data_IF_213360626125
#
_entry.id   IF_213360626125
#
_cell.length_a   1.000
_cell.length_b   1.000
_cell.length_c   1.000
_cell.angle_alpha   90.00
_cell.angle_beta   90.00
_cell.angle_gamma   90.00
#
_symmetry.space_group_name_H-M   'P 1'
#
loop_
_entity.id
_entity.type
_entity.pdbx_description
1 polymer ?
#
# COMPACT_ATOMS: atom_id res chain seq x y z
N UNK A 1 -60.17 61.17 28.69
CA UNK A 1 -60.24 60.24 27.09
C UNK A 1 -58.44 60.58 26.45
N UNK A 2 -58.14 59.62 26.08
CA UNK A 2 -57.75 58.04 25.91
C UNK A 2 -56.46 57.51 26.09
N UNK A 3 -56.04 56.68 26.89
CA UNK A 3 -54.54 56.21 26.84
C UNK A 3 -54.67 54.62 26.02
N UNK A 4 -53.85 54.40 25.19
CA UNK A 4 -52.78 52.84 25.31
C UNK A 4 -51.59 52.79 25.21
N UNK A 5 -50.90 52.50 26.22
CA UNK A 5 -50.64 51.11 26.71
C UNK A 5 -50.33 50.28 25.78
N UNK A 6 -49.50 49.32 25.72
CA UNK A 6 -48.80 47.88 24.99
C UNK A 6 -48.57 47.92 23.66
N UNK A 7 -47.44 47.67 23.04
CA UNK A 7 -47.13 46.04 23.78
C UNK A 7 -45.72 45.63 23.01
N UNK A 8 -44.65 45.00 24.41
CA UNK A 8 -43.65 44.32 23.72
C UNK A 8 -43.74 42.83 22.96
N UNK A 9 -42.75 43.07 22.27
CA UNK A 9 -42.87 41.76 21.24
C UNK A 9 -41.19 41.73 20.91
N UNK A 10 -40.68 41.03 21.90
CA UNK A 10 -39.50 40.10 21.43
C UNK A 10 -39.90 38.92 19.81
N UNK A 11 -39.26 39.14 19.37
CA UNK A 11 -39.03 37.70 18.08
C UNK A 11 -37.74 37.61 17.98
N UNK A 12 -36.65 36.66 19.11
CA UNK A 12 -36.02 35.48 18.71
C UNK A 12 -36.30 34.57 17.76
N UNK A 13 -35.99 34.97 17.12
CA UNK A 13 -35.68 33.10 16.19
C UNK A 13 -34.85 33.03 14.96
N UNK A 14 -34.41 32.12 15.11
CA UNK A 14 -33.54 31.16 13.87
C UNK A 14 -32.66 31.94 13.57
N UNK A 15 -31.06 32.14 13.80
CA UNK A 15 -29.86 31.30 13.51
C UNK A 15 -30.26 30.34 12.75
N UNK A 16 -30.52 30.17 11.32
CA UNK A 16 -29.95 29.20 9.89
C UNK A 16 -28.58 28.70 10.54
N UNK A 17 -28.10 28.09 11.02
CA UNK A 17 -26.97 26.86 11.18
C UNK A 17 -26.92 26.00 10.23
N UNK A 18 -27.06 26.23 8.96
CA UNK A 18 -26.35 25.44 8.07
C UNK A 18 -25.04 24.74 8.27
N UNK A 19 -25.19 24.20 8.87
CA UNK A 19 -24.22 22.73 9.18
C UNK A 19 -24.44 21.86 7.82
N UNK A 20 -23.22 22.48 7.24
CA UNK A 20 -23.00 21.21 6.12
C UNK A 20 -22.94 19.86 6.54
N UNK A 21 -23.47 19.16 6.58
CA UNK A 21 -23.29 17.38 6.30
C UNK A 21 -21.90 17.24 6.13
N UNK A 22 -21.22 16.71 7.32
CA UNK A 22 -19.67 16.50 7.04
C UNK A 22 -19.89 15.06 6.81
N UNK A 23 -20.15 14.39 5.47
CA UNK A 23 -19.93 13.25 5.06
C UNK A 23 -19.09 12.59 6.14
N UNK A 24 -19.80 11.43 6.75
CA UNK A 24 -19.13 10.87 7.58
C UNK A 24 -18.03 9.54 6.76
N UNK A 25 -16.75 10.00 6.78
CA UNK A 25 -15.55 9.15 6.26
C UNK A 25 -16.30 8.25 6.61
N UNK A 26 -16.26 7.26 6.23
CA UNK A 26 -16.30 5.81 6.86
C UNK A 26 -14.85 5.36 7.76
N UNK A 27 -14.59 5.16 9.01
CA UNK A 27 -13.45 5.20 9.55
C UNK A 27 -13.13 3.61 9.71
N UNK A 28 -12.30 3.30 8.37
CA UNK A 28 -12.28 1.79 8.83
C UNK A 28 -11.54 1.71 9.65
N UNK A 29 -11.53 0.90 10.47
CA UNK A 29 -11.41 0.63 12.59
C UNK A 29 -9.85 0.30 12.50
N UNK A 30 -9.24 -0.66 11.19
CA UNK A 30 -8.44 -1.20 11.16
C UNK A 30 -7.76 -1.37 9.54
N UNK A 31 -6.41 -1.69 9.50
CA UNK A 31 -5.72 -1.79 7.93
C UNK A 31 -5.54 -3.28 7.74
N UNK A 32 -5.70 -3.78 6.94
CA UNK A 32 -5.44 -5.02 6.35
C UNK A 32 -4.10 -4.67 5.38
N UNK A 33 -2.50 -5.15 5.99
CA UNK A 33 -1.85 -4.72 5.24
C UNK A 33 -1.38 -6.39 4.49
N UNK A 34 -1.02 -6.41 3.46
CA UNK A 34 -0.45 -7.62 2.68
C UNK A 34 0.71 -7.41 1.66
N UNK A 35 1.74 -8.01 1.60
CA UNK A 35 3.34 -8.08 0.80
C UNK A 35 2.95 -8.74 -0.19
N UNK A 36 3.16 -9.03 -1.66
CA UNK A 36 3.54 -9.83 -2.66
C UNK A 36 4.60 -9.23 -4.00
N UNK A 37 4.57 -9.74 -4.32
CA UNK A 37 5.70 -9.58 -5.42
C UNK A 37 5.32 -10.05 -7.00
N UNK A 38 5.77 -9.12 -8.27
CA UNK A 38 5.88 -10.27 -9.56
C UNK A 38 6.53 -11.37 -9.20
N UNK A 39 6.04 -12.38 -10.22
CA UNK A 39 6.89 -13.77 -10.34
C UNK A 39 8.44 -13.23 -10.87
N UNK A 40 8.63 -12.29 -11.42
CA UNK A 40 9.76 -11.80 -12.46
C UNK A 40 10.83 -11.41 -11.09
N UNK A 41 10.11 -10.82 -9.96
CA UNK A 41 11.03 -10.38 -8.72
C UNK A 41 10.53 -10.41 -7.94
N UNK A 42 10.75 -11.41 -7.19
CA UNK A 42 10.95 -12.26 -5.89
C UNK A 42 11.89 -11.00 -5.29
N UNK A 43 11.10 -10.62 -4.03
CA UNK A 43 11.64 -9.58 -2.74
C UNK A 43 12.33 -9.69 -1.86
N UNK A 44 12.90 -9.52 -1.00
CA UNK A 44 13.31 -9.34 0.56
C UNK A 44 13.05 -8.04 1.08
N UNK A 45 12.11 -7.89 1.92
CA UNK A 45 11.81 -6.27 2.59
C UNK A 45 12.55 -6.74 3.73
N UNK A 46 13.34 -4.94 3.73
CA UNK A 46 14.39 -5.11 4.53
C UNK A 46 14.02 -4.10 5.58
N UNK A 47 13.19 -2.93 5.00
CA UNK A 47 12.79 -1.73 5.86
C UNK A 47 10.96 -1.10 5.34
N UNK A 48 10.04 -1.16 6.39
CA UNK A 48 9.07 -0.61 5.65
C UNK A 48 8.12 0.44 6.73
N UNK A 49 7.63 1.22 6.14
CA UNK A 49 7.11 2.43 6.81
C UNK A 49 5.15 2.98 6.74
N UNK A 50 4.64 3.59 7.11
CA UNK A 50 3.36 3.86 6.88
C UNK A 50 3.53 5.12 7.57
N UNK A 51 3.08 6.44 6.96
CA UNK A 51 3.72 7.33 7.75
C UNK A 51 4.58 8.56 8.69
N UNK A 52 5.32 7.10 9.10
CA UNK A 52 6.42 7.52 9.73
C UNK A 52 7.92 7.19 9.06
N UNK A 53 9.08 7.62 9.69
CA UNK A 53 10.29 7.37 9.38
C UNK A 53 10.63 5.91 8.40
N UNK A 54 11.18 5.26 7.60
CA UNK A 54 11.67 4.32 7.18
C UNK A 54 12.35 3.76 7.87
N UNK A 55 11.84 2.46 8.82
CA UNK A 55 12.65 1.67 9.57
C UNK A 55 12.99 0.48 8.92
N UNK A 56 14.04 -0.19 9.94
CA UNK A 56 14.21 -1.49 9.55
C UNK A 56 13.15 -2.52 9.90
N UNK A 57 12.60 -3.46 9.12
CA UNK A 57 11.62 -4.53 10.13
C UNK A 57 12.50 -5.78 9.93
N UNK A 58 12.26 -6.70 10.67
CA UNK A 58 12.69 -8.14 10.23
C UNK A 58 12.58 -8.49 8.64
N UNK A 59 13.71 -9.29 8.18
CA UNK A 59 13.99 -9.23 6.34
C UNK A 59 12.87 -10.36 6.21
N UNK A 60 11.98 -10.48 5.85
CA UNK A 60 10.96 -11.47 4.80
C UNK A 60 10.86 -11.43 3.37
N UNK A 61 10.85 -12.89 3.24
CA UNK A 61 10.77 -12.96 1.76
C UNK A 61 9.50 -12.72 1.33
N UNK A 62 9.24 -12.17 0.16
CA UNK A 62 8.29 -11.25 -0.16
C UNK A 62 8.02 -11.92 -1.88
N UNK A 63 6.86 -12.91 -2.23
CA UNK A 63 7.16 -13.73 -3.38
C UNK A 63 5.71 -14.16 -3.37
N UNK A 64 5.10 -13.98 -4.77
CA UNK A 64 4.10 -14.66 -5.49
C UNK A 64 3.85 -14.26 -6.59
N UNK A 65 2.63 -14.06 -7.24
CA UNK A 65 2.23 -13.89 -8.65
C UNK A 65 1.32 -12.42 -8.83
N UNK A 66 1.45 -11.81 -7.99
CA UNK A 66 1.18 -10.49 -8.20
C UNK A 66 0.42 -10.09 -10.04
N UNK A 67 1.14 -10.00 -11.05
CA UNK A 67 1.12 -10.26 -12.43
C UNK A 67 0.37 -11.33 -13.04
N UNK A 68 -0.13 -12.07 -12.45
CA UNK A 68 -0.68 -13.50 -12.87
C UNK A 68 -2.03 -14.20 -12.10
N UNK A 69 -1.56 -13.66 -11.11
CA UNK A 69 -2.80 -14.28 -9.93
C UNK A 69 -3.79 -13.30 -9.65
N UNK A 70 -5.14 -13.68 -9.91
CA UNK A 70 -6.54 -12.67 -9.14
C UNK A 70 -7.05 -13.52 -8.24
N UNK A 71 -7.21 -12.68 -6.85
CA UNK A 71 -7.44 -10.86 -6.14
C UNK A 71 -5.74 -11.84 -6.01
N UNK A 72 -4.72 -10.59 -6.27
CA UNK A 72 -3.26 -10.58 -5.57
C UNK A 72 -3.22 -10.32 -4.04
N UNK A 73 -4.39 -10.38 -3.41
CA UNK A 73 -3.92 -10.92 -1.93
C UNK A 73 -3.35 -12.18 -1.15
N UNK A 74 -2.11 -11.73 -0.57
CA UNK A 74 -1.57 -13.21 -0.19
C UNK A 74 -1.71 -12.78 0.88
N UNK A 75 -2.15 -13.63 1.89
CA UNK A 75 -2.23 -13.52 3.23
C UNK A 75 -2.58 -12.24 4.08
N UNK A 76 -2.81 -11.27 5.36
CA UNK A 76 -2.47 -9.92 5.59
C UNK A 76 -2.07 -10.31 7.03
N UNK A 77 -1.63 -9.08 7.44
CA UNK A 77 -1.69 -8.17 8.72
C UNK A 77 -2.44 -7.55 9.06
N UNK A 78 -3.11 -8.04 10.12
CA UNK A 78 -4.43 -6.87 10.61
C UNK A 78 -3.54 -5.78 11.13
N UNK A 79 -3.34 -4.69 11.24
CA UNK A 79 -3.00 -3.22 11.86
C UNK A 79 -4.49 -2.61 12.75
N UNK A 80 -3.70 -1.73 13.09
CA UNK A 80 -4.38 -0.35 13.59
C UNK A 80 -4.62 0.65 12.35
N UNK A 81 -5.65 1.14 11.74
CA UNK A 81 -5.67 2.11 10.70
C UNK A 81 -4.27 3.54 11.14
N UNK A 82 -3.55 3.63 10.50
CA UNK A 82 -2.33 4.55 10.58
C UNK A 82 -3.14 5.60 10.64
N UNK A 83 -2.58 6.46 11.13
CA UNK A 83 -2.97 8.41 11.07
C UNK A 83 -2.49 8.92 10.01
N UNK A 84 -3.22 9.54 9.31
CA UNK A 84 -2.65 10.69 8.94
C UNK A 84 -2.07 11.84 9.47
N UNK A 85 -0.78 12.02 9.03
CA UNK A 85 0.06 12.71 10.19
C UNK A 85 -0.11 14.19 9.58
N UNK A 86 -0.14 14.17 8.29
CA UNK A 86 -0.17 15.45 7.50
C UNK A 86 -1.73 16.05 7.50
N UNK A 87 -2.10 15.12 7.26
CA UNK A 87 -4.22 15.35 7.18
C UNK A 87 -4.25 15.47 5.86
N UNK A 88 -3.56 15.21 4.87
CA UNK A 88 -3.53 15.41 3.76
C UNK A 88 -4.55 14.71 2.79
N UNK A 89 -5.12 13.13 3.78
CA UNK A 89 -5.62 12.02 3.09
C UNK A 89 -4.93 11.17 2.27
N UNK A 90 -3.79 11.51 2.36
CA UNK A 90 -3.31 10.05 1.70
C UNK A 90 -2.38 9.55 3.10
N UNK A 91 -1.61 8.13 2.59
CA UNK A 91 -0.56 7.70 3.43
C UNK A 91 0.17 7.58 2.50
N UNK A 92 1.64 8.12 3.06
CA UNK A 92 3.16 7.84 2.56
C UNK A 92 3.55 6.50 3.21
N UNK A 93 3.56 5.43 1.97
CA UNK A 93 4.21 4.42 2.18
C UNK A 93 5.57 4.18 1.48
N UNK A 94 6.52 3.79 2.43
CA UNK A 94 8.05 3.75 2.15
C UNK A 94 8.56 2.74 2.25
N UNK A 95 9.37 1.89 1.71
CA UNK A 95 10.08 0.52 1.41
C UNK A 95 11.20 0.64 1.04
N UNK A 96 11.92 -0.32 1.47
CA UNK A 96 13.37 -0.98 1.36
C UNK A 96 13.71 -2.34 0.80
N UNK A 97 13.83 -2.90 -0.60
CA UNK A 97 13.90 -4.32 -0.30
C UNK A 97 14.93 -4.60 -1.44
N UNK A 98 15.25 -6.34 -1.55
CA UNK A 98 16.28 -6.34 -2.61
C UNK A 98 15.83 -7.32 -3.30
N UNK A 99 15.58 -7.38 -4.59
CA UNK A 99 15.77 -8.46 -5.42
C UNK A 99 16.62 -9.24 -5.60
N UNK A 100 15.64 -10.57 -5.44
CA UNK A 100 16.50 -11.80 -5.16
C UNK A 100 16.72 -12.35 -6.34
N UNK A 101 16.50 -11.61 -7.90
CA UNK A 101 17.41 -12.19 -8.74
C UNK A 101 18.55 -11.26 -9.13
N UNK A 102 18.46 -9.97 -9.57
CA UNK A 102 19.15 -8.92 -9.27
C UNK A 102 20.88 -8.80 -8.77
N UNK A 103 19.90 -9.40 -6.75
CA UNK A 103 20.31 -9.08 -5.73
C UNK A 103 20.31 -7.45 -5.54
N UNK A 104 19.89 -6.30 -6.23
CA UNK A 104 19.46 -4.87 -6.26
C UNK A 104 19.09 -4.63 -5.42
N UNK A 105 19.29 -3.97 -4.01
CA UNK A 105 18.76 -3.09 -3.26
C UNK A 105 18.14 -1.75 -4.10
N UNK A 106 16.92 -1.79 -3.32
CA UNK A 106 15.67 -0.67 -3.87
C UNK A 106 15.10 0.18 -2.77
N UNK A 107 14.78 1.83 -3.13
CA UNK A 107 14.02 2.23 -1.83
C UNK A 107 13.17 2.98 -2.30
N UNK A 108 12.32 3.19 -1.92
CA UNK A 108 11.06 3.94 -2.56
C UNK A 108 9.89 4.42 -1.20
N UNK A 109 9.01 5.59 -2.16
CA UNK A 109 8.12 6.29 -1.28
C UNK A 109 6.63 6.96 -1.89
N UNK A 110 5.85 6.47 -1.64
CA UNK A 110 4.33 6.47 -2.73
C UNK A 110 3.38 6.97 -1.69
N UNK A 111 2.78 8.43 -2.28
CA UNK A 111 1.46 8.95 -1.53
C UNK A 111 0.25 7.83 -2.02
N UNK A 112 -0.11 7.52 -0.95
CA UNK A 112 -1.44 6.53 -1.14
C UNK A 112 -2.81 6.90 -0.86
N UNK A 113 -3.57 7.63 -1.72
CA UNK A 113 -4.80 8.68 -1.17
C UNK A 113 -5.55 7.22 -1.14
N UNK A 114 -6.34 7.63 0.42
CA UNK A 114 -7.01 6.70 1.57
C UNK A 114 -8.07 6.47 0.88
N UNK A 115 -9.16 7.60 0.41
CA UNK A 115 -10.47 7.33 -0.49
C UNK A 115 -10.20 6.45 -1.71
N UNK A 116 -9.03 6.15 -1.97
CA UNK A 116 -9.04 5.20 -3.02
C UNK A 116 -8.91 3.66 -2.70
N UNK A 117 -8.47 3.04 -1.22
CA UNK A 117 -8.69 1.90 -0.76
C UNK A 117 -10.07 1.52 -1.10
N UNK A 118 -10.01 0.38 -1.30
CA UNK A 118 -11.31 -0.83 -1.10
C UNK A 118 -11.53 -0.45 0.42
N UNK A 119 -12.31 -0.89 1.34
CA UNK A 119 -13.15 -1.06 2.60
C UNK A 119 -13.81 -2.25 2.52
N UNK A 120 -13.42 -3.09 3.02
CA UNK A 120 -13.78 -5.00 3.39
C UNK A 120 -13.98 -5.09 4.75
N UNK A 121 -15.10 -5.28 5.34
CA UNK A 121 -15.70 -5.85 6.50
C UNK A 121 -14.94 -4.83 7.55
N UNK A 122 -15.09 -3.31 7.13
CA UNK A 122 -14.64 -2.17 7.93
C UNK A 122 -13.01 -1.86 7.94
N UNK A 123 -12.29 -2.98 7.11
CA UNK A 123 -10.49 -2.95 6.99
C UNK A 123 -10.24 -2.41 5.82
N UNK A 124 -9.13 -1.15 5.68
CA UNK A 124 -9.45 -0.71 4.63
C UNK A 124 -7.89 -1.82 4.05
N UNK A 125 -8.15 -2.37 2.76
CA UNK A 125 -7.10 -3.18 1.91
C UNK A 125 -6.08 -2.19 1.56
N UNK A 126 -4.77 -2.60 1.89
CA UNK A 126 -3.30 -2.06 1.52
C UNK A 126 -2.67 -3.25 0.92
N UNK A 127 -2.21 -3.64 -0.14
CA UNK A 127 -1.51 -4.72 -0.93
C UNK A 127 -0.28 -3.55 -1.51
N UNK A 128 0.77 -3.98 -0.67
CA UNK A 128 2.35 -3.59 -1.22
C UNK A 128 2.80 -4.65 -2.21
N UNK A 129 3.41 -4.43 -3.36
CA UNK A 129 3.88 -5.24 -4.53
C UNK A 129 5.34 -4.79 -4.89
N UNK A 130 5.89 -5.45 -5.12
CA UNK A 130 7.25 -5.48 -5.56
C UNK A 130 7.65 -5.50 -6.85
N UNK A 131 7.93 -5.03 -7.76
CA UNK A 131 8.34 -5.42 -9.60
C UNK A 131 9.27 -5.38 -10.11
N UNK A 132 9.72 -5.86 -11.02
CA UNK A 132 10.85 -5.83 -11.92
C UNK A 132 11.83 -4.07 -11.75
N UNK A 133 12.68 -3.69 -11.96
CA UNK A 133 13.50 -2.50 -11.85
C UNK A 133 13.25 -1.42 -10.55
N UNK A 134 12.73 -2.33 -9.34
CA UNK A 134 12.73 -1.30 -8.48
C UNK A 134 10.97 -0.88 -8.23
N UNK A 135 10.65 -1.49 -8.99
CA UNK A 135 8.94 -1.07 -8.95
C UNK A 135 8.45 -1.38 -7.77
N UNK A 136 7.71 0.12 -7.30
CA UNK A 136 6.82 -0.55 -5.97
C UNK A 136 5.13 0.09 -6.30
N UNK A 137 4.35 -1.11 -6.49
CA UNK A 137 2.75 -1.09 -6.59
C UNK A 137 1.90 -1.02 -5.42
N UNK A 138 1.38 -0.11 -5.31
CA UNK A 138 0.38 -0.09 -4.17
C UNK A 138 -0.77 0.22 -4.62
N UNK A 139 -1.59 -2.02 -4.17
CA UNK A 139 -2.76 -2.15 -4.98
C UNK A 139 -4.09 -1.97 -4.07
N UNK A 140 -5.23 -2.63 -4.17
CA UNK A 140 -6.44 -2.52 -3.09
C UNK A 140 -7.60 -3.24 -3.09
N UNK A 141 -6.81 -4.58 -4.29
CA UNK A 141 -8.09 -5.41 -4.92
C UNK A 141 -9.35 -6.05 -3.75
N UNK A 142 -10.55 -5.50 -4.27
CA UNK A 142 -11.50 -6.21 -3.81
C UNK A 142 -11.50 -7.72 -3.43
N UNK A 143 -12.07 -8.34 -2.68
CA UNK A 143 -12.77 -9.72 -2.23
C UNK A 143 -12.94 -10.43 -2.95
N UNK A 144 -12.63 -10.61 -4.41
CA UNK A 144 -13.71 -10.74 -5.59
C UNK A 144 -12.72 -11.47 -6.72
N UNK A 145 -13.24 -12.49 -7.55
CA UNK A 145 -12.23 -13.32 -8.63
C UNK A 145 -12.24 -12.52 -9.86
N UNK A 146 -13.37 -11.26 -9.85
CA UNK A 146 -13.59 -10.65 -11.02
C UNK A 146 -12.00 -9.52 -11.17
N UNK A 147 -11.61 -9.41 -12.67
CA UNK A 147 -9.92 -8.68 -12.73
C UNK A 147 -10.90 -7.68 -13.01
N UNK A 148 -11.94 -7.02 -12.70
CA UNK A 148 -12.37 -5.91 -12.76
C UNK A 148 -12.20 -5.44 -11.33
N UNK A 149 -11.73 -6.29 -10.52
CA UNK A 149 -12.10 -5.85 -8.98
C UNK A 149 -10.49 -5.18 -8.50
N UNK A 150 -9.30 -5.38 -9.47
CA UNK A 150 -8.55 -5.49 -9.22
C UNK A 150 -7.85 -3.68 -9.48
N UNK A 151 -7.37 -2.99 -8.04
CA UNK A 151 -6.92 -1.40 -8.43
C UNK A 151 -5.89 -1.35 -7.67
N UNK A 152 -5.05 -1.14 -8.98
CA UNK A 152 -3.46 -0.10 -8.79
C UNK A 152 -3.97 1.53 -8.29
N UNK A 153 -3.25 1.67 -6.66
CA UNK A 153 -3.94 3.06 -6.46
C UNK A 153 -2.97 3.62 -6.71
N UNK A 154 -1.40 3.29 -6.45
CA UNK A 154 -0.49 4.35 -6.82
C UNK A 154 1.04 3.23 -7.14
N UNK A 155 1.99 4.27 -7.66
CA UNK A 155 2.91 3.16 -8.26
C UNK A 155 3.84 3.88 -8.35
N UNK A 156 5.20 3.74 -8.29
CA UNK A 156 6.72 4.55 -8.33
C UNK A 156 7.66 3.85 -8.85
N UNK A 157 8.83 4.11 -8.95
CA UNK A 157 10.03 3.46 -9.48
C UNK A 157 11.04 3.87 -7.84
N UNK A 158 11.72 2.63 -7.78
CA UNK A 158 12.97 3.10 -6.71
C UNK A 158 13.92 3.60 -6.96
N UNK A 159 14.62 4.25 -6.49
CA UNK A 159 16.17 4.19 -6.16
C UNK A 159 16.75 3.15 -6.05
N UNK A 160 18.20 2.97 -6.62
CA UNK A 160 19.15 1.72 -6.06
C UNK A 160 19.53 2.29 -4.64
N UNK A 161 20.03 1.44 -3.85
CA UNK A 161 20.86 1.47 -2.28
C UNK A 161 21.80 0.62 -2.76
N UNK A 162 23.03 0.41 -3.34
CA UNK A 162 23.93 -0.24 -3.79
C UNK A 162 24.79 -0.80 -2.43
N UNK A 163 25.05 0.22 -1.44
CA UNK A 163 25.50 -0.14 -0.03
C UNK A 163 24.47 -1.11 0.56
N UNK A 164 23.05 -1.62 0.19
CA UNK A 164 22.34 -2.01 0.97
C UNK A 164 22.18 -3.85 0.03
N UNK A 165 22.58 -3.55 -1.30
CA UNK A 165 22.92 -5.06 -2.26
C UNK A 165 23.30 -6.04 -1.44
N UNK A 166 22.42 -7.05 -1.66
CA UNK A 166 22.84 -8.44 -1.06
C UNK A 166 22.41 -9.67 -1.28
N UNK A 167 23.62 -10.40 -1.44
CA UNK A 167 23.02 -12.09 -2.12
C UNK A 167 22.09 -12.49 -0.98
N UNK A 168 21.04 -12.72 -1.01
CA UNK A 168 20.03 -13.62 0.04
C UNK A 168 20.42 -15.00 -0.30
N UNK A 169 20.47 -15.45 -1.70
CA UNK A 169 20.34 -17.05 -1.83
C UNK A 169 21.82 -17.32 -1.53
N UNK A 170 22.84 -16.89 -1.34
CA UNK A 170 24.28 -17.73 -0.71
C UNK A 170 23.59 -18.05 0.89
N UNK A 171 22.86 -17.25 1.50
CA UNK A 171 22.70 -17.43 3.35
C UNK A 171 21.92 -18.92 3.22
N UNK A 172 22.68 -19.56 3.19
CA UNK A 172 21.65 -20.87 3.29
C UNK A 172 21.20 -21.00 4.83
N UNK A 173 20.26 -21.52 4.92
CA UNK A 173 19.22 -21.85 6.46
C UNK A 173 18.63 -20.37 7.03
N UNK A 174 18.65 -19.01 6.58
CA UNK A 174 18.92 -18.12 6.92
C UNK A 174 17.50 -18.16 6.94
N UNK A 175 16.52 -18.30 5.00
CA UNK A 175 15.37 -18.49 4.59
C UNK A 175 15.30 -19.77 4.34
N UNK A 176 14.35 -20.62 4.95
CA UNK A 176 14.16 -21.99 4.41
C UNK A 176 13.30 -21.84 3.16
N UNK A 177 12.44 -21.14 2.95
CA UNK A 177 11.52 -21.27 2.03
C UNK A 177 11.68 -21.29 0.79
N UNK A 178 13.16 -20.46 0.91
CA UNK A 178 13.91 -19.75 -0.67
C UNK A 178 14.05 -20.61 -1.55
N UNK A 179 14.43 -22.08 -1.57
CA UNK A 179 14.61 -22.62 -2.63
C UNK A 179 12.98 -22.89 -3.20
N UNK A 180 11.92 -23.17 -2.55
CA UNK A 180 10.87 -23.32 -2.96
C UNK A 180 10.22 -21.73 -3.37
N UNK A 181 10.58 -20.88 -3.26
CA UNK A 181 10.26 -19.47 -3.98
C UNK A 181 11.19 -19.47 -5.38
N UNK A 182 12.35 -19.97 -5.74
CA UNK A 182 12.64 -19.93 -6.67
C UNK A 182 12.21 -20.75 -7.57
N UNK A 183 12.08 -22.10 -6.86
CA UNK A 183 11.54 -23.19 -8.03
C UNK A 183 10.24 -22.74 -8.55
N UNK A 184 9.25 -22.36 -8.20
CA UNK A 184 8.12 -21.65 -7.96
C UNK A 184 8.06 -19.98 -9.28
N UNK A 185 8.74 -19.78 -8.99
CA UNK A 185 9.38 -18.44 -9.98
C UNK A 185 9.33 -19.46 -11.52
N UNK A 186 10.95 -20.06 -11.24
CA UNK A 186 10.95 -20.70 -12.66
C UNK A 186 10.03 -21.14 -13.42
N UNK A 187 9.05 -22.02 -12.30
CA UNK A 187 7.92 -22.51 -13.54
C UNK A 187 6.98 -21.49 -14.04
N UNK A 188 7.06 -20.40 -13.59
CA UNK A 188 5.88 -19.48 -13.92
C UNK A 188 6.41 -18.21 -14.38
N UNK A 189 8.03 -18.11 -14.92
CA UNK A 189 7.92 -16.87 -15.14
C UNK A 189 8.01 -16.52 -17.09
N UNK A 190 7.27 -17.68 -17.66
CA UNK A 190 6.99 -18.14 -18.88
C UNK A 190 5.60 -17.39 -18.84
N UNK A 191 5.12 -17.24 -17.72
CA UNK A 191 3.29 -17.06 -17.89
C UNK A 191 3.52 -15.57 -17.68
N UNK A 192 4.39 -15.14 -17.20
CA UNK A 192 4.65 -13.33 -16.42
C UNK A 192 4.36 -12.56 -17.28
N UNK A 193 3.68 -11.52 -17.38
CA UNK A 193 4.34 -10.21 -18.11
C UNK A 193 5.64 -9.18 -17.87
N UNK A 194 6.50 -9.49 -18.13
CA UNK A 194 7.74 -8.70 -17.45
C UNK A 194 7.53 -7.51 -17.82
N UNK A 195 6.68 -6.62 -18.06
CA UNK A 195 6.34 -5.09 -18.17
C UNK A 195 6.06 -4.55 -16.77
N UNK A 196 6.92 -3.71 -16.65
CA UNK A 196 6.85 -2.51 -15.36
C UNK A 196 7.47 -1.53 -16.61
N UNK A 197 7.12 -0.42 -15.71
CA UNK A 197 7.02 0.89 -16.07
C UNK A 197 8.29 1.84 -15.50
N UNK A 198 8.71 0.70 -14.32
CA UNK A 198 10.72 1.49 -14.04
C UNK A 198 11.53 1.06 -15.17
N UNK A 199 12.20 2.00 -15.55
CA UNK A 199 13.37 1.95 -16.57
C UNK A 199 14.03 0.82 -15.73
N UNK A 200 14.96 -0.01 -16.80
CA UNK A 200 16.40 -0.43 -16.01
C UNK A 200 17.19 0.09 -15.53
N UNK A 201 17.60 -0.52 -14.21
CA UNK A 201 19.16 0.08 -13.66
C UNK A 201 19.78 0.64 -14.84
N UNK A 202 19.92 1.80 -14.16
CA UNK A 202 21.23 2.59 -14.55
C UNK A 202 22.60 2.01 -14.31
N UNK A 203 23.57 1.43 -15.04
CA UNK A 203 24.77 1.22 -13.95
C UNK A 203 25.37 2.60 -13.46
N UNK A 204 25.41 2.79 -12.50
CA UNK A 204 25.60 4.22 -11.92
C UNK A 204 26.99 3.77 -10.67
#
# INVERSE_FOLDING_TARGET
>A
MTVPMSLLLAIANCAWLFFPLSGQAGTGQALSLSFNAYVASPAVLTHFSIEQPLAPVPAQIVSGSADIVFPRLTGAAVLSTPNDVNRDGKWRISAQWVDLISEKAWRASVDVPVKALDQSYSLYTLLVIFGPNGELLVGSDKISRDPSDRVDVARTCGIRVPEADRDWKSRTGYFPELPRVMTYRQENIGKASVTTACPPPGDH
#
